data_IF_697083583188
#
_entry.id   IF_697083583188
#
_cell.length_a   1.000
_cell.length_b   1.000
_cell.length_c   1.000
_cell.angle_alpha   90.00
_cell.angle_beta   90.00
_cell.angle_gamma   90.00
#
_symmetry.space_group_name_H-M   'P 1'
#
loop_
_entity.id
_entity.type
_entity.pdbx_description
1 polymer ?
#
# COMPACT_ATOMS: atom_id res chain seq x y z
N UNK A 1 -4.21 -5.52 21.44
CA UNK A 1 -3.26 -4.92 20.40
C UNK A 1 -2.69 -3.70 20.42
N UNK A 2 -3.75 -2.32 20.93
CA UNK A 2 -3.46 -1.27 21.04
C UNK A 2 -3.14 -0.38 22.25
N UNK A 3 -2.55 -1.42 23.35
CA UNK A 3 -2.92 -1.37 24.57
C UNK A 3 -3.84 0.19 25.39
N UNK A 4 -3.75 0.36 26.40
CA UNK A 4 -5.31 1.31 26.77
C UNK A 4 -5.58 2.56 26.38
N UNK A 5 -5.87 2.43 24.90
CA UNK A 5 -5.85 3.34 24.05
C UNK A 5 -7.24 4.10 24.24
N UNK A 6 -7.94 5.56 24.87
CA UNK A 6 -8.62 5.95 25.09
C UNK A 6 -9.91 6.18 23.77
N UNK A 7 -9.17 6.35 22.69
CA UNK A 7 -9.73 6.53 21.56
C UNK A 7 -10.53 5.36 20.97
N UNK A 8 -9.77 4.41 20.90
CA UNK A 8 -9.90 3.12 20.69
C UNK A 8 -11.18 2.38 21.13
N UNK A 9 -10.78 2.62 23.18
CA UNK A 9 -11.75 2.30 23.90
C UNK A 9 -13.42 2.69 23.38
N UNK A 10 -13.31 4.06 23.29
CA UNK A 10 -14.84 4.88 22.98
C UNK A 10 -14.82 4.37 21.39
N UNK A 11 -14.32 4.30 20.71
CA UNK A 11 -14.50 3.19 19.36
C UNK A 11 -15.58 2.01 19.65
N UNK A 12 -14.88 1.14 20.36
CA UNK A 12 -15.22 0.35 20.28
C UNK A 12 -16.76 -0.25 21.35
N UNK A 13 -17.08 1.12 22.40
CA UNK A 13 -18.07 1.32 23.08
C UNK A 13 -19.21 2.02 21.86
N UNK A 14 -18.96 2.25 20.98
CA UNK A 14 -19.77 2.58 19.89
C UNK A 14 -20.16 1.36 18.86
N UNK A 15 -19.44 0.52 18.71
CA UNK A 15 -19.31 -0.95 17.68
C UNK A 15 -20.33 -1.58 18.13
N UNK A 16 -21.48 -1.97 17.63
CA UNK A 16 -22.61 -2.91 17.83
C UNK A 16 -22.47 -4.12 17.67
N UNK A 17 -21.65 -4.62 16.97
CA UNK A 17 -20.80 -5.87 16.54
C UNK A 17 -20.27 -6.97 17.80
N UNK A 18 -20.93 -7.75 18.37
CA UNK A 18 -20.76 -8.76 19.34
C UNK A 18 -19.54 -9.51 19.19
N UNK A 19 -18.93 -10.12 17.76
CA UNK A 19 -17.98 -11.03 17.40
C UNK A 19 -17.73 -10.70 16.03
N UNK A 20 -16.52 -11.25 15.43
CA UNK A 20 -16.16 -11.41 14.48
C UNK A 20 -17.07 -11.49 13.02
N UNK A 21 -17.88 -11.96 12.96
CA UNK A 21 -18.96 -12.83 12.07
C UNK A 21 -20.05 -11.29 11.82
N UNK A 22 -20.54 -10.96 12.83
CA UNK A 22 -21.55 -9.70 13.08
C UNK A 22 -20.60 -8.57 11.89
N UNK A 23 -19.35 -8.20 12.45
CA UNK A 23 -18.33 -6.98 11.79
C UNK A 23 -18.38 -7.53 10.78
N UNK A 24 -18.02 -8.24 10.00
CA UNK A 24 -17.70 -8.93 8.55
C UNK A 24 -19.71 -8.70 8.16
N UNK A 25 -20.81 -8.92 8.52
CA UNK A 25 -21.65 -8.84 7.93
C UNK A 25 -22.38 -7.16 7.76
N UNK A 26 -22.17 -6.53 8.95
CA UNK A 26 -22.30 -5.11 9.25
C UNK A 26 -21.15 -4.54 8.14
N UNK A 27 -19.79 -4.86 7.86
CA UNK A 27 -19.10 -4.13 6.96
C UNK A 27 -19.64 -4.09 5.54
N UNK A 28 -19.87 -5.77 4.87
CA UNK A 28 -20.61 -5.74 4.43
C UNK A 28 -22.07 -5.06 3.73
N UNK A 29 -23.20 -4.80 4.77
CA UNK A 29 -23.94 -4.11 4.30
C UNK A 29 -23.98 -2.75 4.17
N UNK A 30 -22.57 -2.08 4.61
CA UNK A 30 -22.07 -0.69 4.43
C UNK A 30 -21.76 -0.14 3.20
N UNK A 31 -20.70 -1.57 2.90
CA UNK A 31 -20.14 -1.88 1.00
C UNK A 31 -21.64 -1.91 0.00
N UNK A 32 -22.48 -2.60 -0.03
CA UNK A 32 -23.26 -3.31 -0.49
C UNK A 32 -24.74 -3.45 -0.03
N UNK A 33 -25.41 -2.09 0.53
CA UNK A 33 -26.53 -2.25 1.01
C UNK A 33 -27.49 -2.96 0.26
N UNK A 34 -28.41 -4.07 0.83
CA UNK A 34 -29.52 -4.93 0.08
C UNK A 34 -29.15 -5.88 -0.58
N UNK A 35 -27.84 -6.27 -0.56
CA UNK A 35 -27.62 -7.88 -0.52
C UNK A 35 -28.04 -8.74 0.43
N UNK A 36 -27.63 -9.93 0.58
CA UNK A 36 -27.93 -11.12 1.48
C UNK A 36 -26.96 -11.11 1.86
N UNK A 37 -27.21 -11.30 3.50
CA UNK A 37 -26.16 -11.27 4.29
C UNK A 37 -25.33 -12.63 4.89
N UNK A 38 -24.18 -13.01 4.25
CA UNK A 38 -23.67 -14.25 4.42
C UNK A 38 -22.27 -14.20 4.77
N UNK A 39 -21.87 -14.60 5.61
CA UNK A 39 -20.31 -14.98 6.02
C UNK A 39 -19.11 -14.77 5.42
N UNK A 40 -19.04 -15.96 4.55
CA UNK A 40 -18.62 -16.22 3.50
C UNK A 40 -18.19 -15.52 1.99
N UNK A 41 -19.50 -14.46 1.91
CA UNK A 41 -19.41 -13.77 1.31
C UNK A 41 -18.93 -12.37 1.32
N UNK A 42 -19.19 -11.96 2.46
CA UNK A 42 -18.54 -10.62 3.31
C UNK A 42 -16.86 -10.75 3.15
N UNK A 43 -16.52 -12.38 3.57
CA UNK A 43 -15.38 -12.03 4.08
C UNK A 43 -14.67 -12.66 2.68
N UNK A 44 -15.14 -13.02 1.88
CA UNK A 44 -14.92 -13.10 0.55
C UNK A 44 -14.79 -11.65 -0.46
N UNK A 45 -15.47 -10.75 0.01
CA UNK A 45 -15.34 -9.14 -0.58
C UNK A 45 -14.52 -8.57 0.26
N UNK A 46 -13.95 -8.44 1.37
CA UNK A 46 -13.21 -8.21 1.90
C UNK A 46 -11.47 -8.30 1.58
N UNK A 47 -11.56 -9.66 1.90
CA UNK A 47 -10.26 -9.74 1.19
C UNK A 47 -10.04 -9.62 -0.02
N UNK A 48 -10.93 -9.93 -1.38
CA UNK A 48 -10.48 -8.94 -2.51
C UNK A 48 -10.49 -7.41 -2.61
N UNK A 49 -10.86 -7.00 -1.84
CA UNK A 49 -10.89 -5.57 -1.85
C UNK A 49 -9.28 -5.39 -1.28
N UNK A 50 -9.26 -6.12 -0.12
CA UNK A 50 -7.67 -5.05 0.62
C UNK A 50 -6.68 -6.42 0.42
N UNK A 51 -6.63 -7.05 0.57
CA UNK A 51 -5.81 -8.26 0.58
C UNK A 51 -5.39 -9.11 -0.74
N UNK A 52 -5.68 -9.00 -1.73
CA UNK A 52 -5.73 -9.58 -3.39
C UNK A 52 -5.26 -8.86 -4.28
N UNK A 53 -3.56 -9.43 -4.41
CA UNK A 53 -2.61 -8.83 -5.29
C UNK A 53 -2.92 -8.72 -6.74
N UNK A 54 -4.05 -9.29 -6.90
CA UNK A 54 -4.41 -8.77 -8.03
C UNK A 54 -5.45 -7.71 -8.64
N UNK A 55 -6.00 -7.21 -7.50
CA UNK A 55 -7.35 -6.06 -7.07
C UNK A 55 -6.31 -4.57 -6.36
N UNK A 56 -6.15 -5.05 -5.55
CA UNK A 56 -5.24 -3.72 -5.10
C UNK A 56 -3.74 -3.82 -5.16
N UNK A 57 -3.21 -2.65 -5.91
CA UNK A 57 -1.58 -2.91 -6.19
C UNK A 57 -1.05 -1.20 -5.57
N UNK A 58 -0.66 -1.44 -4.46
CA UNK A 58 0.35 -0.29 -4.18
C UNK A 58 1.29 0.37 -5.09
N UNK A 59 1.95 -0.47 -6.21
CA UNK A 59 3.12 -0.32 -6.98
C UNK A 59 4.17 -0.57 -6.12
N UNK A 60 5.07 -0.83 -6.93
CA UNK A 60 6.64 -0.41 -5.76
C UNK A 60 6.72 1.02 -4.83
N UNK A 61 6.42 2.37 -5.70
CA UNK A 61 6.52 3.40 -4.32
C UNK A 61 5.83 3.39 -3.60
N UNK A 62 4.09 2.76 -3.32
CA UNK A 62 3.10 3.01 -2.72
C UNK A 62 4.19 1.70 -0.94
N UNK A 63 3.85 0.97 -1.60
CA UNK A 63 4.97 -0.42 -0.64
C UNK A 63 6.07 0.66 -0.02
N UNK A 64 7.24 0.98 -0.52
CA UNK A 64 8.30 1.65 -0.55
C UNK A 64 8.09 2.98 1.05
N UNK A 65 6.54 3.75 0.85
CA UNK A 65 6.18 4.73 1.23
C UNK A 65 5.56 3.99 2.46
N UNK A 66 4.95 3.01 2.50
CA UNK A 66 4.17 2.41 3.88
C UNK A 66 5.29 2.19 4.51
N UNK A 67 6.23 0.99 4.02
CA UNK A 67 7.65 0.72 5.14
C UNK A 67 8.31 1.68 5.60
N UNK A 68 8.38 2.99 5.14
CA UNK A 68 9.62 3.89 5.49
C UNK A 68 8.40 4.77 6.39
N UNK A 69 7.56 4.91 6.28
CA UNK A 69 6.63 5.69 7.45
C UNK A 69 6.48 4.88 8.30
N UNK A 70 6.16 3.56 8.30
CA UNK A 70 5.65 2.38 10.01
C UNK A 70 7.29 1.65 10.31
N UNK A 71 8.28 2.04 9.67
CA UNK A 71 9.51 1.33 10.12
C UNK A 71 10.12 1.93 11.84
N UNK A 72 10.26 1.35 12.68
CA UNK A 72 10.40 1.78 13.72
C UNK A 72 11.66 2.88 13.90
N UNK A 73 12.71 2.49 13.37
CA UNK A 73 13.96 3.69 12.90
C UNK A 73 12.98 5.31 12.86
N UNK A 74 11.52 5.23 12.25
CA UNK A 74 11.36 6.88 12.17
C UNK A 74 10.13 6.85 12.86
N UNK A 75 10.06 5.76 13.86
CA UNK A 75 8.62 5.95 14.95
C UNK A 75 9.41 6.19 16.43
N UNK A 76 10.21 5.25 16.85
CA UNK A 76 10.91 5.13 17.97
C UNK A 76 12.42 5.34 18.47
N UNK A 77 13.13 5.62 17.41
CA UNK A 77 14.43 6.52 17.72
C UNK A 77 13.79 7.69 18.37
N UNK A 78 14.96 8.20 19.84
CA UNK A 78 14.98 9.11 20.02
C UNK A 78 14.21 9.11 21.21
N UNK A 79 13.43 7.75 21.33
CA UNK A 79 12.34 7.73 22.59
C UNK A 79 12.98 7.24 23.91
N UNK A 80 12.60 6.69 24.66
CA UNK A 80 13.24 5.58 25.72
C UNK A 80 12.26 4.97 26.14
N UNK A 81 12.94 3.34 25.66
CA UNK A 81 11.63 2.54 26.48
C UNK A 81 11.24 2.29 27.59
N UNK A 82 9.88 2.02 27.95
CA UNK A 82 9.21 1.70 29.31
C UNK A 82 9.77 0.22 29.34
N UNK A 83 10.05 -0.55 28.47
CA UNK A 83 10.45 -1.79 29.23
C UNK A 83 11.01 -2.36 28.19
N UNK A 84 11.49 -4.04 28.86
CA UNK A 84 12.68 -4.33 28.02
C UNK A 84 12.11 -5.22 26.72
N UNK A 85 12.92 -5.25 25.97
CA UNK A 85 12.59 -5.88 24.71
C UNK A 85 13.12 -7.43 24.50
N UNK A 86 12.61 -8.28 23.66
CA UNK A 86 12.60 -9.57 24.12
C UNK A 86 13.10 -9.78 22.56
N UNK A 87 13.96 -10.82 21.86
CA UNK A 87 13.99 -11.20 21.17
C UNK A 87 13.04 -11.77 20.56
N UNK A 88 11.58 -12.38 19.80
CA UNK A 88 10.60 -13.14 19.56
C UNK A 88 11.24 -14.67 19.28
N UNK A 89 12.29 -15.02 19.03
CA UNK A 89 13.01 -16.34 18.58
C UNK A 89 13.53 -17.09 19.92
N UNK A 90 14.42 -16.18 20.42
CA UNK A 90 14.95 -16.68 21.44
C UNK A 90 14.64 -15.92 23.39
N UNK A 91 13.93 -15.18 22.87
CA UNK A 91 13.15 -15.12 24.22
C UNK A 91 14.28 -14.29 25.24
N UNK A 92 15.60 -13.97 24.67
CA UNK A 92 16.41 -12.78 25.04
C UNK A 92 15.99 -11.65 25.35
N UNK A 93 17.06 -10.61 25.80
CA UNK A 93 16.58 -9.49 26.17
C UNK A 93 17.36 -8.79 25.45
N UNK A 94 17.05 -7.92 24.23
CA UNK A 94 18.05 -6.77 23.29
C UNK A 94 18.53 -5.76 23.89
N UNK A 95 17.11 -5.24 23.82
CA UNK A 95 17.15 -3.86 24.88
C UNK A 95 16.57 -4.07 26.53
N UNK A 96 17.26 -3.04 27.38
CA UNK A 96 16.75 -2.88 28.34
C UNK A 96 15.77 -1.88 28.74
N UNK A 97 14.66 -1.96 29.76
CA UNK A 97 14.13 -0.57 29.44
C UNK A 97 14.44 0.92 30.02
N UNK A 98 14.30 1.87 30.01
CA UNK A 98 15.17 3.21 30.15
C UNK A 98 16.39 3.28 29.45
N UNK A 99 16.66 2.73 28.38
CA UNK A 99 17.50 3.13 27.28
C UNK A 99 16.63 3.73 26.33
N UNK A 100 17.39 4.68 25.88
CA UNK A 100 17.42 5.45 24.63
C UNK A 100 17.32 5.43 23.41
N UNK A 101 16.25 4.65 22.63
CA UNK A 101 17.18 4.16 21.41
C UNK A 101 17.66 5.18 20.29
N UNK A 102 18.61 4.75 19.68
CA UNK A 102 19.59 5.14 18.30
C UNK A 102 18.82 4.41 17.06
N UNK A 103 19.04 5.04 15.77
CA UNK A 103 18.32 4.80 14.80
C UNK A 103 18.80 3.07 14.54
N UNK A 104 19.86 2.71 14.57
CA UNK A 104 20.58 1.73 14.65
C UNK A 104 20.19 0.46 15.35
N UNK A 105 19.52 1.05 16.86
CA UNK A 105 19.02 0.33 17.85
C UNK A 105 17.45 -0.14 17.39
N UNK A 106 16.90 1.06 16.74
CA UNK A 106 15.76 0.63 16.41
C UNK A 106 15.24 -0.43 15.09
N UNK A 107 16.26 0.10 13.98
CA UNK A 107 16.58 -1.14 13.00
C UNK A 107 16.93 -2.47 13.42
N UNK A 108 17.79 -2.51 14.81
CA UNK A 108 17.60 -3.91 14.97
C UNK A 108 16.71 -4.41 15.55
N UNK A 109 15.75 -3.48 16.26
CA UNK A 109 14.40 -4.10 16.93
C UNK A 109 14.07 -4.63 15.72
N UNK A 110 13.68 -3.83 15.10
CA UNK A 110 12.83 -4.18 13.46
C UNK A 110 13.16 -5.27 12.99
N UNK A 111 14.16 -5.97 12.45
CA UNK A 111 15.03 -6.68 11.88
C UNK A 111 15.26 -8.13 13.15
N UNK A 112 14.89 -7.75 14.50
CA UNK A 112 14.77 -9.09 15.43
C UNK A 112 12.95 -9.03 14.90
N UNK A 113 12.07 -8.88 13.91
CA UNK A 113 10.55 -9.01 13.88
C UNK A 113 10.04 -8.76 15.07
N UNK A 114 10.43 -7.74 15.71
CA UNK A 114 9.64 -7.89 17.30
C UNK A 114 8.05 -6.77 16.79
N UNK A 115 7.39 -7.65 17.56
CA UNK A 115 6.29 -7.34 17.43
C UNK A 115 5.56 -6.01 17.59
N UNK A 116 6.14 -5.70 18.64
CA UNK A 116 5.58 -4.22 19.21
C UNK A 116 6.69 -3.84 20.90
N UNK A 117 6.69 -2.64 20.60
CA UNK A 117 7.25 -2.14 22.03
C UNK A 117 6.72 -1.24 22.54
N UNK A 118 7.44 -1.08 23.88
CA UNK A 118 6.62 0.43 24.91
C UNK A 118 7.70 1.95 24.87
N UNK A 119 7.22 2.58 24.17
CA UNK A 119 8.36 4.13 24.70
C UNK A 119 7.47 4.44 25.24
N UNK A 120 8.43 6.05 26.03
CA UNK A 120 7.93 6.69 27.30
C UNK A 120 7.72 8.05 26.03
N UNK A 121 6.53 8.47 26.67
CA UNK A 121 6.22 10.07 25.91
C UNK A 121 6.14 10.69 26.93
N UNK A 122 5.72 11.98 26.49
CA UNK A 122 5.42 13.38 27.93
C UNK A 122 4.61 12.85 28.58
N UNK A 123 3.18 12.01 28.07
CA UNK A 123 1.72 12.03 29.06
C UNK A 123 2.14 10.40 29.29
N UNK A 124 2.51 9.55 28.65
CA UNK A 124 2.38 8.35 29.27
C UNK A 124 3.47 7.16 28.60
N UNK A 125 2.90 6.00 28.76
CA UNK A 125 3.85 5.12 27.82
C UNK A 125 3.04 4.82 26.72
N UNK A 126 3.53 4.49 25.58
CA UNK A 126 2.79 3.97 24.06
C UNK A 126 3.12 2.56 23.78
N UNK A 127 2.24 2.12 23.29
CA UNK A 127 2.67 0.75 22.25
C UNK A 127 2.63 0.52 20.72
N UNK A 128 3.68 0.96 20.72
CA UNK A 128 4.09 1.23 18.94
C UNK A 128 4.15 -0.46 18.48
N UNK A 129 3.11 -0.39 17.26
CA UNK A 129 3.05 -1.30 16.15
C UNK A 129 4.76 -1.73 15.58
N UNK A 130 4.90 -3.02 14.78
CA UNK A 130 5.46 -2.76 14.07
C UNK A 130 4.87 -3.37 12.80
N UNK A 131 5.11 -3.28 11.27
CA UNK A 131 4.50 -3.90 9.92
C UNK A 131 4.85 -4.90 10.39
N UNK A 132 5.85 -5.15 10.68
CA UNK A 132 6.53 -7.27 10.31
C UNK A 132 7.10 -6.92 9.05
N UNK A 133 7.66 -5.78 8.34
CA UNK A 133 8.43 -5.70 7.77
C UNK A 133 10.17 -5.53 8.06
N UNK A 134 10.69 -7.02 7.64
CA UNK A 134 12.21 -7.29 8.12
C UNK A 134 13.10 -7.18 6.46
N UNK A 135 14.62 -7.04 7.35
CA UNK A 135 15.51 -7.20 6.26
C UNK A 135 15.94 -8.55 6.56
N UNK A 136 15.81 -9.49 4.82
CA UNK A 136 15.86 -10.60 4.86
C UNK A 136 16.73 -11.07 5.46
N UNK A 137 18.30 -10.68 4.90
CA UNK A 137 19.74 -11.07 5.45
C UNK A 137 19.40 -11.30 7.03
N UNK A 138 18.97 -10.64 8.29
CA UNK A 138 18.73 -11.22 9.41
C UNK A 138 18.32 -12.48 9.56
N UNK A 139 18.01 -12.99 8.49
CA UNK A 139 16.97 -14.81 8.99
C UNK A 139 17.91 -15.32 8.15
N UNK A 140 18.24 -15.26 6.72
CA UNK A 140 18.85 -15.93 6.00
C UNK A 140 20.12 -15.63 5.61
N UNK A 141 20.91 -16.26 5.43
CA UNK A 141 22.59 -16.13 4.77
C UNK A 141 22.07 -16.14 3.40
N UNK A 142 21.70 -15.28 2.77
CA UNK A 142 21.52 -14.98 1.00
C UNK A 142 21.93 -13.72 1.10
N UNK A 143 22.64 -13.40 -0.51
CA UNK A 143 22.48 -12.59 -1.39
C UNK A 143 20.92 -12.33 -1.61
N UNK A 144 20.45 -11.08 -1.48
CA UNK A 144 19.04 -10.21 -1.76
C UNK A 144 19.16 -10.22 -3.14
N UNK A 145 19.83 -9.84 -4.16
CA UNK A 145 19.85 -9.56 -5.23
C UNK A 145 19.59 -10.86 -5.96
N UNK A 146 20.56 -12.28 -5.70
CA UNK A 146 20.24 -13.52 -5.75
C UNK A 146 19.06 -13.67 -6.27
N UNK A 147 17.91 -13.55 -4.91
CA UNK A 147 16.82 -14.33 -4.43
C UNK A 147 15.81 -13.36 -5.31
N UNK A 148 16.24 -12.04 -5.71
CA UNK A 148 15.24 -11.40 -6.63
C UNK A 148 14.62 -10.47 -5.21
N UNK A 149 15.21 -10.21 -3.66
CA UNK A 149 14.74 -9.07 -3.28
C UNK A 149 15.18 -7.82 -3.40
N UNK A 150 14.29 -6.89 -3.16
CA UNK A 150 14.57 -5.23 -3.74
C UNK A 150 14.34 -4.38 -2.51
N UNK A 151 13.74 -5.10 -1.54
CA UNK A 151 13.13 -4.44 -0.66
C UNK A 151 13.10 -4.92 1.03
N UNK A 152 12.12 -4.21 2.41
CA UNK A 152 11.82 -5.52 3.27
C UNK A 152 11.02 -6.18 2.79
N UNK A 153 11.02 -7.54 3.66
CA UNK A 153 10.20 -8.73 3.43
C UNK A 153 8.77 -8.66 4.64
N UNK A 154 8.29 -9.55 4.12
CA UNK A 154 7.19 -9.46 5.13
C UNK A 154 7.39 -10.51 5.76
N UNK A 155 7.96 -10.55 7.16
CA UNK A 155 8.26 -11.84 8.43
C UNK A 155 7.43 -12.89 8.06
N UNK A 156 5.84 -12.36 7.89
CA UNK A 156 5.00 -13.70 8.53
C UNK A 156 4.62 -15.18 7.30
N UNK A 157 5.67 -14.51 6.29
CA UNK A 157 5.41 -14.78 4.55
C UNK A 157 6.94 -15.70 4.53
N UNK A 158 8.12 -15.33 5.49
CA UNK A 158 9.40 -15.80 5.21
C UNK A 158 9.34 -16.59 6.51
N UNK A 159 8.79 -16.33 7.50
CA UNK A 159 8.72 -17.77 8.54
C UNK A 159 8.15 -18.69 8.11
N UNK A 160 7.12 -18.81 7.38
CA UNK A 160 6.38 -20.29 7.03
C UNK A 160 7.46 -20.57 6.26
N UNK A 161 8.04 -19.73 5.00
CA UNK A 161 8.94 -20.57 4.65
C UNK A 161 10.28 -21.18 5.24
N UNK A 162 10.80 -20.73 6.38
CA UNK A 162 11.51 -21.09 7.21
C UNK A 162 11.24 -21.94 8.84
N UNK A 163 9.80 -22.22 8.72
CA UNK A 163 9.37 -23.57 9.38
C UNK A 163 9.01 -24.46 8.41
N UNK A 164 9.01 -24.21 7.58
CA UNK A 164 9.13 -25.71 5.83
C UNK A 164 10.05 -26.39 5.66
N UNK A 165 11.31 -25.25 5.58
CA UNK A 165 12.20 -26.05 4.88
C UNK A 165 13.81 -25.61 5.97
N UNK A 166 14.76 -26.38 5.81
CA UNK A 166 16.09 -25.91 6.61
C UNK A 166 16.84 -26.55 5.35
N UNK A 167 16.59 -26.58 4.08
CA UNK A 167 18.24 -26.40 3.04
C UNK A 167 17.78 -25.04 2.53
N UNK A 168 19.19 -24.79 2.72
CA UNK A 168 19.28 -22.64 2.21
C UNK A 168 19.07 -22.99 0.73
N UNK A 169 18.86 -23.58 -0.22
CA UNK A 169 19.39 -23.87 -1.85
C UNK A 169 17.45 -24.02 -1.98
N UNK A 170 16.83 -24.97 -1.08
CA UNK A 170 15.42 -25.21 -0.76
C UNK A 170 14.85 -23.81 -0.56
N UNK A 171 15.32 -23.06 0.42
CA UNK A 171 14.99 -21.66 1.23
C UNK A 171 14.99 -20.67 -0.06
N UNK A 172 16.37 -20.87 -1.10
CA UNK A 172 16.58 -19.57 -2.17
C UNK A 172 15.17 -20.06 -3.12
N UNK A 173 15.02 -21.26 -3.16
CA UNK A 173 14.11 -21.49 -4.75
C UNK A 173 13.15 -20.99 -4.00
N UNK A 174 12.42 -21.29 -3.25
CA UNK A 174 11.25 -20.58 -2.03
C UNK A 174 10.86 -19.16 -2.22
N UNK A 175 11.75 -18.72 -1.77
CA UNK A 175 11.74 -17.06 -1.93
C UNK A 175 11.68 -16.36 -3.48
N UNK A 176 12.09 -17.29 -4.60
CA UNK A 176 12.16 -16.61 -5.65
C UNK A 176 10.66 -16.85 -5.97
N UNK A 177 9.78 -18.28 -5.63
CA UNK A 177 8.58 -18.79 -5.94
C UNK A 177 7.64 -17.69 -5.79
N UNK A 178 8.04 -17.10 -3.97
CA UNK A 178 6.99 -16.65 -3.43
C UNK A 178 7.23 -15.03 -3.38
N UNK A 179 8.04 -14.11 -3.79
CA UNK A 179 8.32 -13.44 -3.87
C UNK A 179 7.34 -12.08 -3.55
N UNK A 180 6.25 -12.80 -4.95
CA UNK A 180 4.85 -11.41 -4.29
C UNK A 180 4.24 -11.54 -2.73
N UNK A 181 4.44 -12.83 -2.19
CA UNK A 181 4.40 -13.22 -0.88
C UNK A 181 5.15 -12.15 -0.08
N UNK A 182 6.38 -12.03 0.23
CA UNK A 182 7.57 -11.51 0.64
C UNK A 182 7.28 -10.20 0.44
N UNK A 183 7.19 -9.76 -0.61
CA UNK A 183 6.75 -7.99 -0.82
C UNK A 183 5.42 -8.22 -1.25
N UNK A 184 4.61 -7.76 -0.59
CA UNK A 184 3.32 -7.65 -0.90
C UNK A 184 3.00 -6.33 -1.66
N UNK A 185 2.79 -6.30 -2.27
CA UNK A 185 2.11 -5.44 -2.63
C UNK A 185 0.58 -4.53 -3.04
N UNK A 186 0.12 -5.08 -1.43
CA UNK A 186 -1.25 -5.32 -1.25
C UNK A 186 -0.81 -4.70 0.10
N UNK A 187 -2.11 -4.23 0.81
CA UNK A 187 -2.04 -3.96 2.15
C UNK A 187 -2.16 -5.23 3.35
N UNK A 188 -0.98 -5.37 4.05
CA UNK A 188 -1.16 -5.83 4.98
C UNK A 188 -2.06 -5.95 6.24
N UNK A 189 -2.28 -6.83 7.01
CA UNK A 189 -3.25 -6.88 8.45
C UNK A 189 -2.25 -5.64 9.45
N UNK A 190 -1.19 -6.13 9.19
CA UNK A 190 -0.18 -5.64 10.14
C UNK A 190 -0.05 -3.92 9.28
N UNK A 191 -0.09 -4.15 8.22
CA UNK A 191 0.15 -2.06 8.03
C UNK A 191 -1.37 -1.39 8.29
N UNK A 192 -2.32 -1.94 8.42
CA UNK A 192 -3.50 -1.47 8.76
C UNK A 192 -3.63 -1.07 10.04
N UNK A 193 -2.86 -1.99 11.02
CA UNK A 193 -2.86 -1.89 12.60
C UNK A 193 -1.71 -1.02 12.69
N UNK A 194 -0.92 -0.84 12.19
CA UNK A 194 0.51 0.16 12.30
C UNK A 194 -0.02 1.68 11.78
N UNK A 195 -0.93 1.17 11.62
CA UNK A 195 -1.41 3.04 10.48
C UNK A 195 -2.16 3.00 11.43
N UNK A 196 -3.43 2.87 11.73
CA UNK A 196 -4.08 3.12 13.27
C UNK A 196 -3.29 3.95 14.61
N UNK A 197 -2.24 2.93 14.80
CA UNK A 197 -1.64 2.94 15.50
C UNK A 197 -0.53 4.52 15.61
N UNK A 198 0.21 4.12 14.27
CA UNK A 198 0.60 5.43 14.37
C UNK A 198 -0.23 6.90 14.12
N UNK A 199 -1.04 6.69 13.80
CA UNK A 199 -2.13 8.00 13.27
C UNK A 199 -2.39 8.36 15.10
N UNK A 200 -2.99 7.24 15.79
CA UNK A 200 -3.22 7.77 17.43
C UNK A 200 -2.44 8.13 18.09
N UNK A 201 -0.74 7.95 17.73
CA UNK A 201 0.79 7.98 18.27
C UNK A 201 1.02 9.78 17.73
N UNK A 202 0.74 10.45 17.06
CA UNK A 202 1.35 11.59 16.40
C UNK A 202 0.51 12.29 17.85
N UNK A 203 -0.69 12.62 18.46
CA UNK A 203 -0.56 12.86 19.16
C UNK A 203 0.25 13.51 20.42
N UNK A 204 0.94 11.69 20.72
CA UNK A 204 2.22 11.88 21.69
C UNK A 204 3.73 12.23 21.25
N UNK A 205 3.76 12.74 20.14
CA UNK A 205 5.35 13.36 19.48
C UNK A 205 5.43 11.67 18.70
N UNK A 206 5.09 11.01 19.09
CA UNK A 206 5.72 9.19 18.30
C UNK A 206 5.60 9.53 16.59
N UNK A 207 5.89 10.00 15.41
CA UNK A 207 5.88 9.70 14.36
C UNK A 207 5.89 11.19 14.09
N UNK A 208 5.53 11.83 12.93
CA UNK A 208 5.51 12.84 11.65
C UNK A 208 4.40 12.97 10.98
N UNK A 209 4.23 14.27 10.80
CA UNK A 209 2.84 14.55 9.75
C UNK A 209 3.52 15.08 8.51
N UNK A 210 2.76 14.75 7.60
CA UNK A 210 3.95 14.60 6.30
C UNK A 210 3.34 15.99 5.52
N UNK A 211 4.02 16.77 4.21
CA UNK A 211 3.19 17.93 4.27
C UNK A 211 2.69 17.02 2.44
N UNK A 212 1.32 17.36 2.59
CA UNK A 212 0.87 16.79 1.61
C UNK A 212 1.18 17.51 0.02
N UNK A 213 1.34 18.80 0.05
CA UNK A 213 1.61 19.44 -1.02
C UNK A 213 3.16 19.61 -1.45
N UNK A 214 4.40 18.99 -0.64
CA UNK A 214 5.46 18.33 -0.86
C UNK A 214 5.65 17.51 -2.17
N UNK A 215 6.18 18.06 -2.89
CA UNK A 215 6.60 17.17 -4.55
C UNK A 215 7.60 15.86 -4.16
N UNK A 216 7.57 15.60 -3.04
CA UNK A 216 7.84 14.13 -2.29
C UNK A 216 7.10 13.57 -2.15
N UNK A 217 6.03 13.92 -1.65
CA UNK A 217 4.57 12.79 -1.96
C UNK A 217 3.68 12.97 -2.47
N UNK A 218 4.16 14.08 -3.68
CA UNK A 218 2.70 14.15 -4.87
C UNK A 218 3.39 13.59 -6.17
N UNK A 219 2.91 12.64 -6.27
CA UNK A 219 3.84 11.43 -7.38
C UNK A 219 3.30 12.17 -8.58
N UNK A 220 4.07 11.88 -9.98
CA UNK A 220 3.55 12.40 -11.19
C UNK A 220 3.36 11.03 -11.77
N UNK A 221 2.67 10.80 -12.30
CA UNK A 221 1.92 9.41 -13.07
C UNK A 221 2.32 9.61 -14.28
N UNK A 222 3.03 8.78 -15.42
CA UNK A 222 3.49 9.09 -16.59
C UNK A 222 1.96 8.40 -17.52
N UNK A 223 1.79 8.53 -18.55
CA UNK A 223 0.88 7.62 -19.53
C UNK A 223 1.22 6.10 -19.37
N UNK A 224 2.42 5.40 -19.04
CA UNK A 224 2.86 4.31 -19.66
C UNK A 224 2.17 3.77 -18.42
N UNK A 225 2.25 4.15 -17.23
CA UNK A 225 1.65 3.98 -16.00
C UNK A 225 -0.31 3.37 -15.85
N UNK A 226 -0.84 4.52 -16.62
CA UNK A 226 -2.52 5.06 -17.00
C UNK A 226 -2.57 3.87 -17.74
N UNK A 227 -1.72 3.65 -18.93
CA UNK A 227 -1.96 2.54 -20.01
C UNK A 227 -1.93 1.26 -19.29
N UNK A 228 -0.90 0.89 -18.59
CA UNK A 228 -0.77 -0.57 -17.43
C UNK A 228 -2.44 -0.52 -16.87
N UNK A 229 -2.23 0.73 -16.18
CA UNK A 229 -3.82 0.21 -15.67
C UNK A 229 -4.54 -0.24 -16.48
N UNK A 230 -5.57 0.26 -17.54
CA UNK A 230 -6.23 0.01 -18.48
C UNK A 230 -5.97 -1.64 -19.26
N UNK A 231 -4.79 -1.75 -19.81
CA UNK A 231 -4.40 -2.94 -19.72
C UNK A 231 -4.93 -3.79 -18.90
N UNK A 232 -4.51 -4.33 -17.79
CA UNK A 232 -5.24 -4.85 -16.51
C UNK A 232 -6.41 -4.76 -16.52
N UNK A 233 -7.19 -3.51 -16.41
CA UNK A 233 -8.75 -3.41 -16.73
C UNK A 233 -9.26 -4.55 -17.46
N UNK A 234 -8.93 -4.77 -18.57
CA UNK A 234 -9.28 -5.56 -19.84
C UNK A 234 -8.67 -6.50 -20.29
N UNK A 235 -7.41 -7.30 -19.41
CA UNK A 235 -6.93 -8.12 -19.21
C UNK A 235 -7.68 -9.52 -18.16
N UNK A 236 -8.23 -8.47 -17.19
CA UNK A 236 -9.21 -9.15 -15.77
C UNK A 236 -10.33 -9.89 -16.91
N UNK A 237 -11.03 -8.54 -17.26
CA UNK A 237 -12.19 -8.36 -18.31
C UNK A 237 -12.12 -9.86 -19.35
N UNK A 238 -11.00 -9.86 -20.06
CA UNK A 238 -10.66 -11.09 -20.84
C UNK A 238 -10.79 -12.45 -19.77
N UNK A 239 -9.68 -12.24 -18.45
CA UNK A 239 -9.82 -13.44 -17.98
C UNK A 239 -10.96 -14.35 -17.69
N UNK A 240 -12.04 -13.25 -16.86
CA UNK A 240 -13.51 -13.79 -16.64
C UNK A 240 -14.21 -14.28 -17.96
N UNK A 241 -14.01 -13.91 -19.01
CA UNK A 241 -14.78 -14.55 -20.44
C UNK A 241 -14.21 -15.68 -20.48
N UNK A 242 -13.00 -15.56 -20.79
CA UNK A 242 -11.97 -16.97 -21.17
C UNK A 242 -12.91 -18.14 -20.28
N UNK A 243 -12.68 -17.72 -18.62
CA UNK A 243 -13.16 -18.28 -17.89
C UNK A 243 -14.68 -19.28 -17.48
N UNK A 244 -15.44 -18.20 -18.06
CA UNK A 244 -16.86 -18.46 -18.63
C UNK A 244 -17.04 -19.48 -19.49
N UNK A 245 -16.36 -19.10 -20.63
CA UNK A 245 -16.05 -20.11 -21.79
C UNK A 245 -15.64 -21.12 -21.46
N UNK A 246 -14.71 -21.54 -20.61
CA UNK A 246 -14.51 -23.09 -20.55
C UNK A 246 -14.99 -23.81 -19.50
N UNK A 247 -16.08 -22.99 -18.89
CA UNK A 247 -16.99 -23.97 -18.04
C UNK A 247 -18.21 -24.14 -18.81
N UNK A 248 -18.35 -23.82 -20.22
CA UNK A 248 -19.57 -23.31 -20.82
C UNK A 248 -19.50 -24.57 -21.95
N UNK A 249 -18.27 -24.61 -22.72
CA UNK A 249 -17.83 -25.16 -23.89
C UNK A 249 -17.82 -26.34 -23.80
N UNK A 250 -17.83 -27.67 -25.01
CA UNK A 250 -17.11 -28.97 -24.79
C UNK A 250 -15.80 -29.12 -25.07
N UNK A 251 -14.91 -29.51 -24.22
CA UNK A 251 -13.89 -29.80 -24.35
C UNK A 251 -12.80 -29.66 -25.39
N UNK A 252 -13.58 -31.00 -25.99
CA UNK A 252 -12.98 -31.91 -27.22
C UNK A 252 -13.18 -30.83 -28.43
N UNK A 253 -13.99 -29.89 -28.35
CA UNK A 253 -13.98 -28.34 -29.51
C UNK A 253 -12.87 -27.03 -28.84
N UNK A 254 -12.53 -26.96 -27.81
CA UNK A 254 -11.40 -25.92 -27.48
C UNK A 254 -10.06 -25.84 -27.81
N UNK A 255 -10.32 -24.27 -28.46
CA UNK A 255 -8.54 -24.16 -28.66
C UNK A 255 -8.62 -22.84 -28.23
N UNK A 256 -7.45 -22.67 -27.80
CA UNK A 256 -6.86 -20.89 -27.93
C UNK A 256 -7.48 -19.98 -28.49
N UNK A 257 -7.48 -20.04 -30.07
CA UNK A 257 -8.49 -19.42 -30.74
C UNK A 257 -10.12 -19.24 -30.16
N UNK A 258 -10.67 -20.23 -29.85
CA UNK A 258 -12.08 -19.97 -29.77
C UNK A 258 -12.06 -19.10 -27.91
N UNK A 259 -11.47 -19.49 -27.14
CA UNK A 259 -11.30 -19.15 -25.74
C UNK A 259 -10.86 -17.44 -25.82
N UNK A 260 -9.95 -17.40 -26.45
CA UNK A 260 -9.50 -15.50 -26.17
C UNK A 260 -10.00 -14.74 -27.35
N UNK A 261 -10.65 -13.73 -26.44
CA UNK A 261 -11.39 -12.79 -27.53
C UNK A 261 -10.50 -10.93 -26.97
N UNK A 262 -9.80 -10.76 -27.91
CA UNK A 262 -9.53 -9.54 -27.82
C UNK A 262 -9.60 -8.11 -27.38
N UNK A 263 -11.23 -8.06 -28.02
CA UNK A 263 -12.69 -6.99 -27.85
C UNK A 263 -12.07 -6.45 -26.59
N UNK A 264 -12.43 -7.21 -25.08
CA UNK A 264 -12.74 -6.85 -24.01
C UNK A 264 -10.92 -5.42 -23.66
N UNK A 265 -9.83 -6.09 -24.46
CA UNK A 265 -8.74 -5.19 -23.92
C UNK A 265 -8.58 -3.83 -25.14
N UNK A 266 -9.28 -4.40 -26.35
CA UNK A 266 -8.93 -3.48 -27.07
C UNK A 266 -10.13 -2.19 -26.67
N UNK A 267 -11.06 -2.64 -26.28
CA UNK A 267 -12.45 -1.99 -25.67
C UNK A 267 -11.68 -1.03 -24.66
N UNK A 268 -11.13 -1.92 -23.69
CA UNK A 268 -10.44 -0.57 -22.69
C UNK A 268 -9.53 0.30 -23.26
N UNK A 269 -8.65 0.03 -24.10
CA UNK A 269 -7.73 0.74 -24.46
C UNK A 269 -8.28 2.28 -25.22
N UNK A 270 -9.36 1.70 -25.96
CA UNK A 270 -10.39 2.73 -26.73
C UNK A 270 -10.93 3.63 -25.88
N UNK A 271 -11.52 3.41 -24.41
CA UNK A 271 -11.90 3.81 -23.59
C UNK A 271 -10.80 5.14 -22.84
N UNK A 272 -9.88 4.70 -22.80
CA UNK A 272 -8.96 5.05 -22.31
C UNK A 272 -8.45 6.85 -23.48
N UNK A 273 -7.85 6.41 -24.96
CA UNK A 273 -8.11 7.40 -25.57
C UNK A 273 -9.09 8.29 -25.86
N UNK A 274 -10.57 7.70 -25.86
CA UNK A 274 -11.47 8.17 -26.13
C UNK A 274 -12.37 9.29 -25.39
N UNK A 275 -12.59 9.18 -23.84
CA UNK A 275 -12.81 9.30 -22.83
C UNK A 275 -12.39 10.27 -21.58
N UNK A 276 -11.04 9.79 -21.76
CA UNK A 276 -10.42 10.06 -20.39
C UNK A 276 -9.96 11.38 -20.29
N UNK A 277 -10.29 12.21 -19.26
CA UNK A 277 -9.92 13.39 -19.08
C UNK A 277 -8.27 13.93 -19.42
N UNK A 278 -7.57 13.07 -19.14
CA UNK A 278 -5.83 13.25 -19.74
C UNK A 278 -5.54 12.87 -21.31
N UNK A 279 -6.60 12.09 -22.00
CA UNK A 279 -6.25 12.19 -23.06
C UNK A 279 -6.70 13.41 -23.76
N UNK A 280 -5.80 14.19 -24.12
CA UNK A 280 -6.63 15.58 -25.17
C UNK A 280 -6.35 15.97 -26.47
N UNK A 281 -7.00 16.30 -26.96
CA UNK A 281 -6.26 16.77 -28.32
C UNK A 281 -5.31 17.68 -28.31
N UNK A 282 -4.36 17.93 -29.31
CA UNK A 282 -3.38 18.27 -29.38
C UNK A 282 -3.31 19.69 -29.36
N UNK A 283 -2.79 20.86 -28.80
CA UNK A 283 -2.43 22.01 -29.20
C UNK A 283 -1.04 22.17 -30.53
N UNK A 284 -1.47 22.45 -31.18
CA UNK A 284 -0.51 22.28 -32.44
C UNK A 284 -0.55 23.66 -33.48
N UNK A 285 -0.52 24.60 -32.73
CA UNK A 285 -0.63 25.84 -33.31
C UNK A 285 1.34 26.40 -34.02
N UNK A 286 2.17 26.05 -33.66
CA UNK A 286 3.40 25.62 -33.56
C UNK A 286 3.95 24.76 -32.37
N UNK A 287 5.40 24.84 -32.69
CA UNK A 287 6.43 23.04 -32.19
C UNK A 287 6.21 23.62 -30.67
N UNK A 288 6.44 24.60 -30.44
CA UNK A 288 6.45 25.42 -28.70
C UNK A 288 5.18 24.92 -28.14
N UNK A 289 3.88 25.19 -28.71
CA UNK A 289 2.96 24.56 -28.23
C UNK A 289 2.45 23.32 -27.92
N UNK A 290 3.24 22.57 -28.66
CA UNK A 290 2.94 21.22 -28.80
C UNK A 290 3.99 20.40 -27.62
N UNK A 291 5.35 20.91 -27.60
CA UNK A 291 5.91 21.16 -26.66
C UNK A 291 5.65 21.44 -25.12
N UNK A 292 4.62 22.47 -24.82
CA UNK A 292 4.31 22.58 -23.56
C UNK A 292 3.21 21.87 -23.30
N UNK A 293 2.06 21.54 -24.04
CA UNK A 293 1.16 20.32 -24.14
C UNK A 293 2.04 19.84 -23.53
N UNK A 294 2.86 18.51 -24.27
CA UNK A 294 3.23 17.20 -23.67
C UNK A 294 3.83 17.55 -22.33
N UNK A 295 4.42 18.39 -21.91
CA UNK A 295 4.86 18.39 -21.03
C UNK A 295 3.66 19.28 -19.71
N UNK A 296 2.73 19.36 -19.94
CA UNK A 296 1.79 20.37 -18.72
C UNK A 296 1.23 18.76 -18.35
N UNK A 297 1.57 19.50 -16.68
CA UNK A 297 0.73 18.54 -15.41
C UNK A 297 -0.70 18.72 -15.02
N UNK A 298 -1.24 17.37 -15.27
CA UNK A 298 -2.97 17.58 -14.69
C UNK A 298 -2.92 17.28 -12.99
N UNK A 299 -3.21 17.83 -12.47
CA UNK A 299 -4.30 16.95 -10.93
C UNK A 299 -5.28 16.25 -11.14
N UNK A 300 -6.60 16.54 -12.23
CA UNK A 300 -6.84 15.70 -12.25
C UNK A 300 -7.13 14.88 -13.04
N UNK A 301 -8.16 13.82 -12.86
CA UNK A 301 -8.43 12.66 -13.35
C UNK A 301 -8.47 11.60 -12.62
N UNK A 302 -8.55 10.27 -12.94
CA UNK A 302 -8.50 8.88 -11.73
C UNK A 302 -7.65 8.81 -11.05
N UNK A 303 -7.84 8.63 -9.82
CA UNK A 303 -7.07 9.06 -8.74
C UNK A 303 -6.41 10.57 -8.03
N UNK A 304 -7.09 11.22 -9.06
CA UNK A 304 -6.51 12.96 -8.67
C UNK A 304 -7.62 13.51 -8.33
N UNK A 305 -7.79 14.64 -7.74
CA UNK A 305 -8.62 15.62 -6.97
C UNK A 305 -9.57 15.84 -8.67
N UNK A 306 -10.82 16.07 -7.84
CA UNK A 306 -11.82 17.09 -8.90
C UNK A 306 -11.71 18.48 -8.45
N UNK A 307 -12.12 19.18 -9.59
CA UNK A 307 -12.65 20.40 -9.62
C UNK A 307 -13.17 21.16 -8.61
N UNK A 308 -14.05 21.15 -8.04
CA UNK A 308 -14.83 21.09 -6.95
C UNK A 308 -13.96 20.74 -5.07
N UNK A 309 -13.19 20.07 -5.41
CA UNK A 309 -12.78 19.66 -4.26
C UNK A 309 -10.84 20.13 -3.71
N UNK A 310 -10.05 21.03 -5.20
CA UNK A 310 -9.61 21.33 -5.43
C UNK A 310 -9.25 22.57 -4.31
N UNK A 311 -9.12 22.74 -3.37
CA UNK A 311 -9.08 24.17 -2.48
C UNK A 311 -7.88 25.20 -3.00
N UNK A 312 -7.61 26.42 -1.87
CA UNK A 312 -6.34 27.13 -2.18
C UNK A 312 -5.21 26.37 -2.11
N UNK A 313 -4.93 25.59 -1.39
CA UNK A 313 -3.57 24.80 -1.04
C UNK A 313 -3.65 24.28 -1.82
N UNK A 314 -3.58 23.40 -2.81
CA UNK A 314 -3.54 22.52 -3.88
C UNK A 314 -2.81 23.16 -5.18
N UNK A 315 -3.68 24.62 -4.99
CA UNK A 315 -3.60 25.14 -6.30
C UNK A 315 -2.36 26.03 -6.40
N UNK A 316 -1.77 26.28 -4.58
CA UNK A 316 -1.14 27.31 -4.56
C UNK A 316 0.61 26.37 -4.98
N UNK A 317 1.76 27.50 -5.09
CA UNK A 317 2.84 27.21 -5.34
C UNK A 317 3.65 26.99 -3.94
N UNK A 318 4.27 25.76 -4.13
CA UNK A 318 4.90 25.09 -2.88
C UNK A 318 6.16 25.20 -2.96
N UNK A 319 7.43 25.71 -1.93
CA UNK A 319 8.51 26.13 -1.93
C UNK A 319 9.45 24.47 -2.81
N UNK A 320 8.53 23.40 -2.62
CA UNK A 320 9.45 22.14 -3.68
C UNK A 320 9.22 21.92 -4.77
N UNK A 321 8.63 23.11 -5.47
CA UNK A 321 8.43 23.07 -7.10
C UNK A 321 9.74 24.35 -7.65
N UNK A 322 10.55 24.60 -6.77
CA UNK A 322 11.80 25.49 -7.03
C UNK A 322 12.17 24.51 -8.06
N UNK A 323 12.59 25.12 -9.34
CA UNK A 323 13.71 24.26 -10.07
C UNK A 323 12.88 22.64 -10.85
N UNK A 324 11.36 22.74 -10.22
CA UNK A 324 10.56 21.74 -11.02
C UNK A 324 9.30 21.78 -11.72
N UNK A 325 8.80 22.86 -10.82
CA UNK A 325 7.08 22.96 -11.81
C UNK A 325 7.37 24.66 -12.44
N UNK A 326 7.07 25.42 -12.94
CA UNK A 326 6.77 26.76 -13.58
C UNK A 326 5.62 27.43 -12.35
N UNK A 327 5.97 28.78 -11.16
CA UNK A 327 5.23 28.89 -10.97
C UNK A 327 3.87 29.98 -11.45
N UNK A 328 4.32 30.38 -12.95
CA UNK A 328 3.71 31.22 -13.78
C UNK A 328 2.72 30.67 -14.64
N UNK A 329 3.37 29.43 -15.38
CA UNK A 329 2.67 29.12 -16.35
C UNK A 329 1.05 28.15 -15.90
N UNK A 330 0.02 28.39 -15.82
CA UNK A 330 -0.98 27.97 -15.28
C UNK A 330 -2.32 28.50 -15.99
N UNK A 331 -3.35 27.67 -16.33
CA UNK A 331 -4.53 28.13 -16.82
C UNK A 331 -5.04 29.41 -16.18
N UNK A 332 -5.94 29.93 -16.93
CA UNK A 332 -6.66 30.88 -16.12
C UNK A 332 -8.16 30.05 -15.75
N UNK A 333 -8.93 31.06 -14.85
CA UNK A 333 -10.24 30.59 -14.67
C UNK A 333 -10.37 29.70 -13.22
N UNK A 334 -11.13 28.55 -13.75
CA UNK A 334 -11.77 27.22 -12.47
C UNK A 334 -10.74 26.83 -12.53
N UNK A 335 -9.82 26.09 -13.50
CA UNK A 335 -8.22 25.75 -13.65
C UNK A 335 -7.34 25.92 -12.98
N UNK A 336 -7.42 26.97 -12.78
CA UNK A 336 -5.87 27.90 -12.11
C UNK A 336 -4.71 27.24 -10.59
N UNK A 337 -3.91 27.22 -10.98
CA UNK A 337 -2.78 26.50 -9.97
C UNK A 337 -2.78 25.00 -10.95
#
# INVERSE_FOLDING_TARGET
LFGEEPKILKTLEKDTATNYQEGLKKLYEKIRPGEPLSVDSAESLINSMFFDARRYDLAKVGRYKFNKKLMFRNRIAGHRLAQDVLDPSTGEILFEAGVRLTKEQADAIQNAAVPYVYVETEEKEVKVLSSMMVDITSFVDVDPEEVGVTELVYYPALEKILEEYDDIDEIKAQIRKNITELIPKHITREDILASINYNIHLEYGVGNDDDIDHLGNRRIRAVGELLQNQYRIGLSRLERVVRERMTTQDIESISPQTLINIKPVTAAVKEFFGSSQLSQFMDQHNPLSELTHKRRLSALGPGGLSRDRAGFEVRDVHYSHYGRMCPVETPEGPNIG
#
